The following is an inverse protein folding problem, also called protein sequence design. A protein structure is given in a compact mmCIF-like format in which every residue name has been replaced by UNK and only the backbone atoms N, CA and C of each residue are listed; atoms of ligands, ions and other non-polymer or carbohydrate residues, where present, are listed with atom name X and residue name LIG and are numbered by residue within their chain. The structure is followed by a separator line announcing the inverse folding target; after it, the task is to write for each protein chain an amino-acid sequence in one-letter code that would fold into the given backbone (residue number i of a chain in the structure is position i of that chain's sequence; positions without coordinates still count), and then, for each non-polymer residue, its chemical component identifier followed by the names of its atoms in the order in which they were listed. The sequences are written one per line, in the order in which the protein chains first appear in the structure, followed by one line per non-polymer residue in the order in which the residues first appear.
data_IF_217770294299
#
_entry.id   IF_217770294299
#
_cell.length_a   1.000
_cell.length_b   1.000
_cell.length_c   1.000
_cell.angle_alpha   90.00
_cell.angle_beta   90.00
_cell.angle_gamma   90.00
#
_symmetry.space_group_name_H-M   'P 1'
#
loop_
_entity.id
_entity.type
_entity.pdbx_description
1 polymer ?
#
# COMPACT_ATOMS: atom_id res chain seq x y z
N UNK A 1 -2.54 -8.41 -4.16
CA UNK A 1 -2.28 -9.77 -3.37
C UNK A 1 -1.36 -10.45 -4.30
N UNK A 2 -0.54 -11.31 -4.02
CA UNK A 2 0.36 -12.17 -4.99
C UNK A 2 -0.13 -14.06 -4.11
N UNK A 3 -0.47 -14.42 -5.06
CA UNK A 3 -1.03 -15.98 -4.59
C UNK A 3 0.04 -17.02 -5.11
N UNK A 4 0.54 -18.08 -4.22
CA UNK A 4 1.24 -18.91 -5.05
C UNK A 4 0.04 -20.28 -5.89
N UNK A 5 0.43 -20.07 -7.06
CA UNK A 5 -0.11 -21.21 -7.98
C UNK A 5 -0.21 -22.62 -7.94
N UNK A 6 -0.39 -23.25 -6.30
CA UNK A 6 -0.66 -24.33 -6.35
C UNK A 6 0.38 -24.77 -5.28
N UNK A 7 0.19 -26.15 -4.74
CA UNK A 7 0.54 -26.20 -3.50
C UNK A 7 1.83 -27.48 -3.18
N UNK A 8 2.30 -27.32 -2.23
CA UNK A 8 3.46 -27.93 -1.99
C UNK A 8 3.38 -29.26 -1.32
N UNK A 9 3.86 -30.64 -1.61
CA UNK A 9 3.84 -31.62 -1.54
C UNK A 9 5.22 -32.61 -1.13
N UNK A 10 5.12 -32.92 0.16
CA UNK A 10 6.49 -33.90 0.42
C UNK A 10 6.44 -34.67 -0.02
N UNK A 11 8.00 -35.00 -1.03
CA UNK A 11 8.17 -36.09 -1.76
C UNK A 11 8.78 -37.10 -0.74
N UNK A 12 8.17 -38.50 -0.33
CA UNK A 12 8.21 -39.54 0.34
C UNK A 12 9.40 -40.24 0.16
N UNK A 13 9.82 -40.37 -1.09
CA UNK A 13 11.09 -41.30 -1.18
C UNK A 13 12.47 -40.69 -0.27
N UNK A 14 13.22 -41.35 -0.28
CA UNK A 14 14.44 -41.38 0.75
C UNK A 14 15.53 -40.77 -0.52
N UNK A 15 16.86 -40.45 -0.23
CA UNK A 15 17.25 -39.93 1.40
C UNK A 15 17.09 -38.15 1.77
N UNK A 16 16.17 -37.94 0.77
CA UNK A 16 15.71 -36.10 0.94
C UNK A 16 14.45 -35.75 0.86
N UNK A 17 13.71 -35.52 2.05
CA UNK A 17 12.05 -35.01 2.44
C UNK A 17 12.21 -33.80 1.34
N UNK A 18 12.20 -33.95 -0.03
CA UNK A 18 11.96 -32.76 -0.92
C UNK A 18 10.88 -32.16 -0.91
N UNK A 19 10.13 -31.06 -1.02
CA UNK A 19 9.17 -30.32 -1.16
C UNK A 19 8.92 -30.24 -2.88
N UNK A 20 7.94 -30.47 -3.26
CA UNK A 20 8.07 -30.24 -5.04
C UNK A 20 6.40 -29.37 -4.93
N UNK A 21 6.37 -28.31 -5.80
CA UNK A 21 5.52 -27.50 -6.05
C UNK A 21 4.28 -28.54 -7.23
N UNK A 22 3.11 -28.61 -6.70
CA UNK A 22 2.20 -29.25 -7.43
C UNK A 22 1.05 -27.98 -8.18
N UNK A 23 1.02 -27.87 -8.96
CA UNK A 23 0.85 -26.43 -9.64
C UNK A 23 -0.63 -26.79 -10.08
N UNK A 24 -1.62 -26.20 -9.14
CA UNK A 24 -3.32 -26.20 -9.26
C UNK A 24 -3.50 -25.38 -10.91
N UNK A 25 -4.80 -25.79 -11.07
CA UNK A 25 -5.60 -25.61 -12.71
C UNK A 25 -6.03 -24.78 -12.73
N UNK A 26 -6.08 -23.33 -13.33
CA UNK A 26 -6.65 -22.22 -13.83
C UNK A 26 -8.09 -22.45 -13.01
N UNK A 27 -8.61 -21.21 -12.52
CA UNK A 27 -9.62 -21.31 -12.06
C UNK A 27 -10.94 -21.37 -12.98
N UNK A 28 -11.97 -21.84 -13.04
CA UNK A 28 -12.80 -21.71 -14.12
C UNK A 28 -13.50 -20.05 -14.11
N UNK A 29 -14.84 -19.62 -14.68
CA UNK A 29 -15.31 -18.21 -13.93
C UNK A 29 -16.90 -18.60 -13.69
N UNK A 30 -16.73 -20.23 -13.37
CA UNK A 30 -17.70 -20.46 -12.72
C UNK A 30 -17.43 -20.58 -11.12
N UNK A 31 -15.94 -21.29 -10.81
CA UNK A 31 -15.32 -21.21 -9.35
C UNK A 31 -15.13 -19.61 -8.89
N UNK A 32 -14.67 -18.74 -10.02
CA UNK A 32 -14.54 -17.24 -9.77
C UNK A 32 -15.45 -16.56 -8.95
N UNK A 33 -16.95 -16.66 -9.98
CA UNK A 33 -18.20 -16.31 -9.55
C UNK A 33 -18.41 -16.40 -8.21
N UNK A 34 -18.22 -18.32 -7.72
CA UNK A 34 -18.99 -18.48 -6.48
C UNK A 34 -18.09 -18.15 -5.00
N UNK A 35 -16.39 -17.92 -5.98
CA UNK A 35 -15.66 -17.26 -5.00
C UNK A 35 -15.94 -15.95 -4.72
N UNK A 36 -16.36 -15.25 -5.74
CA UNK A 36 -17.01 -13.33 -5.69
C UNK A 36 -18.09 -13.78 -4.77
N UNK A 37 -18.95 -14.11 -4.60
CA UNK A 37 -19.94 -14.52 -3.74
C UNK A 37 -19.69 -14.56 -2.26
N UNK A 38 -18.92 -15.64 -1.81
CA UNK A 38 -18.43 -15.55 -1.10
C UNK A 38 -17.53 -14.68 -0.38
N UNK A 39 -16.86 -13.72 -0.87
CA UNK A 39 -16.03 -12.54 -0.88
C UNK A 39 -17.23 -11.57 -0.20
N UNK A 40 -18.33 -11.03 -1.31
CA UNK A 40 -19.51 -10.40 -1.16
C UNK A 40 -19.82 -10.77 0.03
N UNK A 41 -20.64 -11.71 0.25
CA UNK A 41 -20.94 -11.88 1.54
C UNK A 41 -20.60 -11.85 2.73
N UNK A 42 -19.15 -12.12 2.76
CA UNK A 42 -17.86 -11.58 3.94
C UNK A 42 -17.95 -10.23 4.21
N UNK A 43 -17.74 -9.24 3.05
CA UNK A 43 -17.53 -7.91 2.96
C UNK A 43 -18.96 -7.75 3.68
N UNK A 44 -20.03 -7.63 3.06
CA UNK A 44 -21.11 -7.39 3.65
C UNK A 44 -21.54 -7.62 4.90
N UNK A 45 -21.70 -8.95 5.51
CA UNK A 45 -21.36 -9.14 6.88
C UNK A 45 -19.92 -8.56 8.27
N UNK A 46 -19.55 -8.28 7.60
CA UNK A 46 -18.34 -7.71 7.97
C UNK A 46 -18.93 -5.77 8.04
N UNK A 47 -19.12 -4.84 7.53
CA UNK A 47 -19.92 -3.59 6.93
C UNK A 47 -21.44 -3.80 8.30
N UNK A 48 -22.35 -4.78 8.42
CA UNK A 48 -23.19 -4.25 8.72
C UNK A 48 -22.91 -4.83 10.25
N UNK A 49 -21.70 -5.80 10.36
CA UNK A 49 -21.43 -5.80 11.92
C UNK A 49 -20.74 -4.65 12.64
N UNK A 50 -20.28 -3.50 11.57
CA UNK A 50 -19.75 -2.07 11.87
C UNK A 50 -21.08 -1.25 11.57
N UNK A 51 -21.63 -1.36 11.30
CA UNK A 51 -23.30 -0.60 11.30
C UNK A 51 -23.00 0.21 10.15
N UNK A 52 -21.67 0.14 9.05
CA UNK A 52 -22.08 0.70 8.03
C UNK A 52 -22.84 0.22 6.85
N UNK A 53 -23.44 -0.92 6.59
CA UNK A 53 -24.98 -0.95 6.06
C UNK A 53 -25.95 -0.88 6.57
N UNK A 54 -27.23 -0.18 5.43
CA UNK A 54 -27.84 -0.06 5.96
C UNK A 54 -29.24 -0.63 4.90
N UNK A 55 -30.77 -1.51 5.61
CA UNK A 55 -31.24 -2.23 4.23
C UNK A 55 -31.04 -3.72 4.62
N UNK A 56 -31.89 -4.72 4.31
CA UNK A 56 -31.75 -5.82 4.01
C UNK A 56 -31.69 -6.97 3.05
N UNK A 57 -31.02 -8.04 2.54
CA UNK A 57 -31.19 -9.02 1.68
C UNK A 57 -30.27 -8.03 0.04
N UNK A 58 -31.28 -7.88 -0.68
CA UNK A 58 -30.83 -7.14 -2.06
C UNK A 58 -31.05 -5.92 -1.95
N UNK A 59 -31.13 -5.12 -1.23
CA UNK A 59 -31.58 -3.71 -0.98
C UNK A 59 -30.31 -3.20 0.06
N UNK A 60 -29.46 -4.06 0.67
CA UNK A 60 -28.45 -3.27 1.53
C UNK A 60 -27.41 -2.28 1.09
N UNK A 61 -27.59 -0.73 1.42
CA UNK A 61 -26.69 -0.06 0.93
C UNK A 61 -25.47 0.91 1.78
N UNK A 62 -24.52 1.05 1.47
CA UNK A 62 -23.68 1.84 2.20
C UNK A 62 -24.24 2.83 2.92
N UNK A 63 -24.35 2.86 4.58
CA UNK A 63 -24.68 4.12 5.39
C UNK A 63 -24.09 5.41 5.00
N UNK A 64 -25.05 6.29 5.15
CA UNK A 64 -24.67 8.01 4.73
C UNK A 64 -23.69 8.11 5.79
N UNK A 65 -23.01 7.56 6.92
CA UNK A 65 -22.68 8.17 8.15
C UNK A 65 -21.76 6.78 8.56
N UNK A 66 -20.31 6.68 9.54
CA UNK A 66 -20.15 5.62 10.12
C UNK A 66 -21.20 5.51 11.13
N UNK A 67 -21.54 4.44 11.62
CA UNK A 67 -22.04 4.27 13.26
C UNK A 67 -20.75 4.35 14.24
N UNK A 68 -20.76 5.51 15.22
CA UNK A 68 -20.07 5.36 16.49
C UNK A 68 -19.14 6.72 16.36
N UNK A 69 -18.25 7.21 17.53
CA UNK A 69 -17.66 7.97 17.73
C UNK A 69 -15.59 8.19 16.78
N UNK A 70 -15.77 7.28 16.86
CA UNK A 70 -14.72 7.05 15.76
C UNK A 70 -14.35 8.29 14.30
N UNK A 71 -13.46 9.32 14.64
CA UNK A 71 -13.31 9.94 14.20
C UNK A 71 -12.91 9.38 12.17
N UNK A 72 -11.97 8.34 12.58
CA UNK A 72 -11.50 7.35 11.38
C UNK A 72 -12.37 7.09 10.24
N UNK A 73 -13.29 5.94 11.11
CA UNK A 73 -14.38 5.31 10.83
C UNK A 73 -15.36 6.26 10.14
N UNK A 74 -15.02 7.55 10.55
CA UNK A 74 -16.55 8.72 9.78
C UNK A 74 -15.26 8.89 8.27
N UNK A 75 -14.09 8.99 8.70
CA UNK A 75 -13.08 9.44 7.25
C UNK A 75 -13.39 8.43 6.05
N UNK A 76 -13.40 7.08 6.24
CA UNK A 76 -13.60 6.14 5.67
C UNK A 76 -14.86 5.92 4.54
N UNK A 77 -16.03 5.95 5.59
CA UNK A 77 -16.98 5.98 5.29
C UNK A 77 -17.33 7.17 4.19
N UNK A 78 -17.02 8.11 4.40
CA UNK A 78 -17.34 9.36 3.41
C UNK A 78 -16.24 9.31 2.57
N UNK A 79 -15.17 8.61 2.48
CA UNK A 79 -14.85 8.28 1.15
C UNK A 79 -14.99 6.75 0.49
N UNK A 80 -15.86 6.27 1.15
CA UNK A 80 -16.52 4.95 0.51
C UNK A 80 -17.60 5.09 -0.11
N UNK A 81 -18.13 6.37 0.24
CA UNK A 81 -19.51 6.70 -0.22
C UNK A 81 -19.58 7.83 -1.18
N UNK A 82 -18.06 8.58 -1.12
CA UNK A 82 -17.70 9.96 -2.05
C UNK A 82 -18.38 11.12 -1.57
N UNK A 83 -18.04 11.23 -0.50
CA UNK A 83 -18.79 12.50 0.47
C UNK A 83 -17.69 13.33 1.15
N UNK A 84 -18.20 14.32 1.42
CA UNK A 84 -17.25 15.13 2.06
C UNK A 84 -17.23 14.99 3.87
N UNK A 85 -16.32 14.60 4.60
CA UNK A 85 -16.22 14.16 5.57
C UNK A 85 -16.36 15.44 6.46
N UNK A 86 -15.46 16.67 6.16
CA UNK A 86 -15.44 17.58 7.10
C UNK A 86 -15.97 18.88 6.88
N UNK A 87 -15.64 19.87 7.58
CA UNK A 87 -16.53 21.08 7.27
C UNK A 87 -17.97 21.63 6.96
N UNK A 88 -18.32 22.90 6.36
CA UNK A 88 -19.45 23.01 6.26
C UNK A 88 -20.17 22.51 5.35
N UNK A 89 -19.51 21.50 4.43
CA UNK A 89 -19.90 20.78 3.66
C UNK A 89 -20.01 19.35 3.26
N UNK A 90 -19.92 18.64 4.87
CA UNK A 90 -20.05 17.39 5.44
C UNK A 90 -21.24 16.39 4.80
N UNK A 91 -20.91 15.73 4.30
CA UNK A 91 -21.96 14.70 3.81
C UNK A 91 -22.36 14.98 2.63
N UNK A 92 -22.11 16.26 2.25
CA UNK A 92 -22.07 16.18 0.36
C UNK A 92 -21.28 15.44 -0.73
N UNK A 93 -21.74 15.25 -1.88
CA UNK A 93 -21.31 14.41 -2.60
C UNK A 93 -19.40 15.35 -2.68
N UNK A 94 -18.69 14.78 -3.09
CA UNK A 94 -17.74 15.52 -3.90
C UNK A 94 -17.83 15.65 -5.47
N UNK A 95 -17.36 16.92 -5.51
CA UNK A 95 -17.38 17.35 -6.98
C UNK A 95 -16.47 16.57 -7.84
N UNK A 96 -17.15 15.91 -8.96
CA UNK A 96 -16.42 15.48 -10.23
C UNK A 96 -16.61 16.25 -11.47
N UNK A 97 -16.17 16.56 -12.29
CA UNK A 97 -15.91 16.72 -13.30
C UNK A 97 -16.33 15.57 -15.02
N UNK A 98 -16.98 16.15 -15.28
CA UNK A 98 -17.26 15.06 -16.96
C UNK A 98 -17.29 15.66 -17.63
N UNK A 99 -15.98 15.50 -17.90
CA UNK A 99 -15.10 16.29 -19.63
C UNK A 99 -15.34 15.27 -20.78
N UNK A 100 -15.66 14.06 -20.87
CA UNK A 100 -16.27 13.37 -21.79
C UNK A 100 -17.21 12.62 -21.90
N UNK A 101 -18.21 12.31 -23.14
CA UNK A 101 -19.65 11.69 -22.76
C UNK A 101 -19.06 10.55 -21.82
N UNK A 102 -20.40 9.95 -22.03
CA UNK A 102 -20.08 8.86 -21.07
C UNK A 102 -20.33 7.26 -21.92
N UNK A 103 -19.38 6.13 -21.19
CA UNK A 103 -19.80 4.71 -21.92
C UNK A 103 -20.01 4.03 -21.66
N UNK A 104 -21.07 3.42 -22.23
CA UNK A 104 -22.23 2.62 -22.16
C UNK A 104 -21.49 1.01 -22.46
N UNK A 105 -20.26 0.46 -22.55
CA UNK A 105 -19.61 -0.52 -23.40
C UNK A 105 -19.81 -1.57 -22.05
N UNK A 106 -19.63 -2.63 -22.00
CA UNK A 106 -19.77 -3.58 -21.12
C UNK A 106 -17.97 -4.21 -20.82
N UNK A 107 -18.26 -4.41 -19.54
CA UNK A 107 -16.84 -4.64 -19.06
C UNK A 107 -16.34 -6.27 -19.69
N UNK A 108 -16.14 -6.36 -20.28
CA UNK A 108 -15.85 -7.73 -20.85
C UNK A 108 -14.59 -8.30 -20.66
N UNK A 109 -15.27 -9.74 -19.60
CA UNK A 109 -13.75 -10.38 -19.36
C UNK A 109 -13.86 -11.22 -18.79
N UNK A 110 -12.69 -12.22 -18.64
CA UNK A 110 -12.87 -13.80 -17.85
C UNK A 110 -12.86 -13.40 -15.92
N UNK A 111 -13.55 -12.29 -15.58
CA UNK A 111 -13.58 -12.11 -14.23
C UNK A 111 -15.42 -12.91 -13.66
N UNK A 112 -15.23 -13.33 -12.62
CA UNK A 112 -16.33 -13.75 -11.63
C UNK A 112 -16.82 -12.37 -11.42
N UNK A 113 -18.45 -12.39 -11.73
CA UNK A 113 -18.84 -11.06 -11.26
C UNK A 113 -20.44 -11.67 -10.52
N UNK A 114 -20.54 -10.76 -9.01
CA UNK A 114 -21.43 -10.92 -8.25
C UNK A 114 -22.11 -9.70 -7.34
N UNK A 115 -23.22 -9.22 -7.78
CA UNK A 115 -23.15 -8.26 -6.74
C UNK A 115 -22.44 -7.13 -6.62
N UNK A 116 -22.32 -6.10 -7.75
CA UNK A 116 -21.16 -4.95 -7.84
C UNK A 116 -20.11 -5.45 -7.74
N UNK A 117 -19.14 -6.87 -6.99
CA UNK A 117 -18.17 -7.48 -6.61
C UNK A 117 -17.57 -8.07 -8.35
N UNK A 118 -16.36 -7.80 -8.05
CA UNK A 118 -15.26 -8.51 -9.57
C UNK A 118 -14.63 -9.11 -9.24
N UNK A 119 -14.18 -10.17 -9.92
CA UNK A 119 -12.89 -11.32 -9.26
C UNK A 119 -12.29 -11.44 -10.77
N UNK A 120 -11.25 -11.22 -10.36
CA UNK A 120 -9.87 -11.42 -11.78
C UNK A 120 -8.92 -12.22 -11.45
N UNK A 121 -8.45 -13.42 -11.65
CA UNK A 121 -7.08 -14.50 -11.61
C UNK A 121 -6.87 -14.99 -12.72
N UNK A 122 -6.44 -13.91 -13.86
CA UNK A 122 -5.99 -14.57 -15.43
C UNK A 122 -4.56 -13.66 -15.45
N UNK A 123 -4.36 -13.65 -14.36
CA UNK A 123 -3.04 -12.89 -14.53
C UNK A 123 -1.93 -13.62 -13.55
N UNK A 124 -0.79 -14.21 -14.36
CA UNK A 124 0.19 -15.48 -13.65
C UNK A 124 1.56 -14.85 -13.95
N UNK A 125 2.47 -15.40 -13.27
CA UNK A 125 3.86 -15.16 -13.64
C UNK A 125 4.44 -16.30 -13.26
N UNK A 126 5.59 -16.95 -14.29
CA UNK A 126 6.20 -18.31 -14.53
C UNK A 126 7.36 -17.82 -13.65
N UNK A 127 8.01 -18.91 -13.36
CA UNK A 127 9.20 -18.93 -12.52
C UNK A 127 10.69 -18.02 -12.56
N UNK A 128 10.61 -18.23 -14.23
CA UNK A 128 11.68 -17.56 -14.99
C UNK A 128 10.99 -16.18 -15.57
N UNK A 129 9.99 -15.70 -15.45
CA UNK A 129 9.06 -14.50 -15.29
C UNK A 129 9.56 -13.34 -14.79
N UNK A 130 10.57 -13.09 -14.83
CA UNK A 130 11.11 -12.06 -12.84
C UNK A 130 10.77 -10.66 -13.95
N UNK A 131 11.10 -10.17 -14.56
CA UNK A 131 10.34 -8.83 -15.35
C UNK A 131 9.10 -8.84 -14.94
N UNK A 132 8.09 -10.21 -15.30
CA UNK A 132 6.33 -9.90 -14.91
C UNK A 132 5.90 -9.88 -13.61
N UNK A 133 7.24 -10.75 -12.62
CA UNK A 133 6.65 -10.76 -11.37
C UNK A 133 7.28 -9.60 -10.55
N UNK A 134 8.20 -9.02 -11.21
CA UNK A 134 8.62 -7.41 -10.23
C UNK A 134 7.38 -6.19 -10.79
N UNK A 135 6.71 -6.22 -12.02
CA UNK A 135 5.54 -5.60 -12.69
C UNK A 135 4.65 -6.13 -11.72
N UNK A 136 4.31 -7.35 -11.54
CA UNK A 136 3.39 -7.28 -10.41
C UNK A 136 3.63 -6.98 -8.96
N UNK A 137 4.61 -6.90 -8.85
CA UNK A 137 5.21 -6.21 -7.18
C UNK A 137 5.12 -4.75 -7.14
N UNK A 138 5.43 -3.93 -8.23
CA UNK A 138 5.47 -2.41 -8.57
C UNK A 138 3.79 -2.29 -8.90
N UNK A 139 2.94 -3.19 -8.98
CA UNK A 139 1.74 -2.71 -9.12
C UNK A 139 1.20 -2.81 -8.24
N UNK A 140 1.54 -4.26 -6.85
CA UNK A 140 0.86 -4.54 -5.34
C UNK A 140 1.16 -3.13 -4.93
N UNK A 141 2.43 -2.51 -4.72
CA UNK A 141 2.94 -1.42 -3.75
C UNK A 141 2.98 -0.72 -4.35
N UNK A 142 2.06 0.08 -5.93
CA UNK A 142 1.82 1.02 -6.20
C UNK A 142 1.33 2.07 -4.95
N UNK A 143 1.57 3.62 -4.76
CA UNK A 143 0.91 4.71 -4.37
C UNK A 143 -0.28 4.68 -4.83
N UNK A 144 -1.38 5.54 -3.56
CA UNK A 144 -3.11 5.73 -3.77
C UNK A 144 -2.78 6.81 -4.90
N UNK A 145 -2.02 7.91 -4.74
CA UNK A 145 -1.81 8.98 -5.50
C UNK A 145 -0.60 8.87 -6.55
N UNK A 146 -1.13 9.23 -8.02
CA UNK A 146 0.08 9.88 -8.35
C UNK A 146 0.12 11.76 -8.41
N UNK A 147 1.08 12.38 -7.90
CA UNK A 147 1.74 13.62 -8.41
C UNK A 147 1.71 14.16 -9.51
N UNK A 148 2.09 13.19 -10.89
CA UNK A 148 1.79 13.70 -12.17
C UNK A 148 0.24 14.27 -12.19
N UNK A 149 -0.41 13.75 -11.53
CA UNK A 149 -2.28 13.81 -11.84
C UNK A 149 -2.63 14.58 -10.43
N UNK A 150 -1.81 15.43 -9.85
CA UNK A 150 -2.36 16.32 -9.22
C UNK A 150 -2.38 17.91 -9.03
N UNK A 151 -2.89 18.52 -9.57
CA UNK A 151 -3.27 20.44 -9.73
C UNK A 151 -3.57 20.32 -8.70
N UNK A 152 -3.38 21.88 -8.72
CA UNK A 152 -4.66 23.37 -8.28
C UNK A 152 -5.26 24.32 -9.33
N UNK A 153 -6.66 23.82 -9.10
CA UNK A 153 -7.62 24.69 -9.81
C UNK A 153 -7.76 25.49 -10.03
N UNK A 154 -7.54 26.56 -10.70
CA UNK A 154 -7.50 28.10 -10.89
C UNK A 154 -8.57 28.67 -9.85
N UNK A 155 -10.04 27.54 -9.04
CA UNK A 155 -10.81 27.83 -7.64
C UNK A 155 -9.87 27.66 -6.55
N UNK A 156 -8.72 27.66 -6.41
CA UNK A 156 -7.73 27.13 -5.43
C UNK A 156 -7.68 25.94 -5.11
N UNK A 157 -8.73 24.79 -5.58
CA UNK A 157 -8.77 23.33 -5.36
C UNK A 157 -8.05 22.76 -5.83
N UNK A 158 -8.26 21.65 -5.05
CA UNK A 158 -7.19 20.27 -5.20
C UNK A 158 -7.93 19.54 -6.13
N UNK A 159 -7.19 19.04 -7.61
CA UNK A 159 -7.76 18.51 -8.82
C UNK A 159 -6.97 17.16 -8.65
N UNK A 160 -7.86 16.08 -8.98
CA UNK A 160 -7.06 14.74 -9.54
C UNK A 160 -7.99 14.52 -10.52
N UNK A 161 -6.75 14.37 -11.37
CA UNK A 161 -7.00 13.46 -12.84
C UNK A 161 -7.17 11.89 -12.54
N UNK A 162 -8.35 11.35 -13.39
CA UNK A 162 -8.47 10.15 -13.02
C UNK A 162 -7.13 9.31 -14.40
N UNK A 163 -6.81 8.44 -13.75
CA UNK A 163 -5.85 7.41 -14.96
C UNK A 163 -6.75 6.68 -16.01
N UNK A 164 -8.11 6.58 -15.88
CA UNK A 164 -9.28 6.26 -16.94
C UNK A 164 -10.31 6.81 -16.10
N UNK A 165 -11.29 7.51 -17.59
CA UNK A 165 -12.34 8.27 -17.26
C UNK A 165 -13.27 7.28 -16.77
N UNK A 166 -14.12 7.49 -15.59
CA UNK A 166 -15.70 6.82 -15.23
C UNK A 166 -16.42 6.46 -16.56
N UNK A 167 -17.40 5.86 -16.27
CA UNK A 167 -18.45 5.61 -17.43
C UNK A 167 -19.11 6.85 -17.63
N UNK A 168 -19.34 7.19 -16.83
CA UNK A 168 -20.33 8.74 -16.79
C UNK A 168 -19.95 9.59 -17.21
N UNK A 169 -18.56 9.57 -18.00
CA UNK A 169 -17.18 10.92 -18.61
C UNK A 169 -16.31 11.85 -17.43
N UNK A 170 -16.88 11.18 -15.89
CA UNK A 170 -15.75 11.68 -15.03
C UNK A 170 -14.37 11.17 -15.40
N UNK A 171 -14.11 12.55 -15.86
CA UNK A 171 -12.27 12.66 -15.49
C UNK A 171 -11.68 13.43 -14.61
N UNK A 172 -11.99 14.07 -13.87
CA UNK A 172 -11.32 14.36 -12.40
C UNK A 172 -12.28 14.73 -11.29
N UNK A 173 -11.73 14.73 -10.43
CA UNK A 173 -12.15 14.99 -9.48
C UNK A 173 -11.51 15.76 -8.28
N UNK A 174 -12.76 17.11 -7.79
CA UNK A 174 -12.06 18.17 -6.95
C UNK A 174 -12.91 17.79 -5.44
N UNK A 175 -11.79 18.98 -4.90
CA UNK A 175 -11.55 18.99 -3.34
C UNK A 175 -11.34 20.08 -2.86
N UNK A 176 -11.27 20.77 -1.67
CA UNK A 176 -11.16 21.60 -0.97
C UNK A 176 -9.55 20.95 0.10
N UNK A 177 -9.12 21.67 0.12
CA UNK A 177 -7.82 21.66 0.64
C UNK A 177 -7.63 20.31 1.94
N UNK A 178 -8.64 20.57 2.69
CA UNK A 178 -8.70 19.91 3.97
C UNK A 178 -9.39 18.76 3.37
N UNK A 179 -10.17 18.73 2.81
CA UNK A 179 -11.37 17.47 2.33
C UNK A 179 -10.23 16.65 1.65
N UNK A 180 -9.08 17.23 0.94
CA UNK A 180 -8.25 15.94 -0.22
C UNK A 180 -7.43 15.48 1.50
N UNK A 181 -6.86 16.19 2.09
CA UNK A 181 -6.07 15.35 3.26
C UNK A 181 -7.05 14.73 4.13
N UNK A 182 -8.46 14.96 4.35
CA UNK A 182 -9.54 14.04 5.31
C UNK A 182 -9.35 12.21 3.69
N UNK A 183 -9.39 12.66 2.92
CA UNK A 183 -9.43 11.06 1.29
C UNK A 183 -8.07 10.74 2.15
N UNK A 184 -6.85 11.35 1.86
CA UNK A 184 -5.58 10.85 2.73
C UNK A 184 -5.40 10.33 4.26
N UNK A 185 -6.12 10.66 4.93
CA UNK A 185 -6.05 10.15 6.06
C UNK A 185 -7.17 9.05 6.37
N UNK A 186 -8.07 8.89 5.57
CA UNK A 186 -8.66 7.22 5.06
C UNK A 186 -7.95 6.30 4.69
N UNK A 187 -7.00 6.28 4.43
CA UNK A 187 -6.06 5.45 3.82
C UNK A 187 -5.37 4.75 4.98
N UNK A 188 -4.58 5.45 5.88
CA UNK A 188 -4.00 5.41 6.68
C UNK A 188 -4.53 4.45 7.81
N UNK A 189 -3.40 3.32 7.33
CA UNK A 189 -4.00 1.91 8.49
C UNK A 189 -4.29 1.88 9.93
N UNK A 190 -5.11 0.88 10.79
CA UNK A 190 -5.05 1.14 11.72
C UNK A 190 -3.46 1.30 12.80
N UNK A 191 -3.58 1.81 13.92
CA UNK A 191 -2.12 1.72 14.38
C UNK A 191 -1.98 -0.09 14.49
N UNK A 192 -0.63 -0.52 14.39
CA UNK A 192 -0.03 -2.05 14.22
C UNK A 192 -0.44 -3.40 13.62
N UNK A 193 -1.23 -2.44 13.01
CA UNK A 193 -2.09 -2.96 11.56
C UNK A 193 -0.67 -3.73 10.57
N UNK A 194 -0.67 -5.01 10.86
CA UNK A 194 -0.06 -5.73 9.36
C UNK A 194 -0.57 -5.23 7.94
N UNK A 195 -0.16 -4.75 7.30
CA UNK A 195 0.20 -3.81 5.84
C UNK A 195 0.69 -5.11 4.71
N UNK A 196 1.68 -6.04 5.02
CA UNK A 196 1.86 -7.35 4.41
C UNK A 196 2.07 -8.66 5.31
N UNK A 197 0.76 -9.71 4.48
CA UNK A 197 0.10 -10.66 5.52
C UNK A 197 0.66 -11.48 4.30
N UNK A 198 1.78 -12.56 5.06
CA UNK A 198 2.19 -13.80 3.90
C UNK A 198 1.03 -14.87 4.50
N UNK A 199 1.01 -15.93 3.69
CA UNK A 199 -0.41 -16.77 3.64
C UNK A 199 0.42 -18.21 3.27
N UNK A 200 -0.88 -19.03 3.68
CA UNK A 200 -0.24 -20.41 2.89
C UNK A 200 0.89 -21.05 3.46
N UNK A 201 2.09 -21.68 3.19
CA UNK A 201 3.37 -22.24 3.13
C UNK A 201 4.61 -21.35 3.61
N UNK A 202 3.78 -19.43 3.20
CA UNK A 202 4.68 -18.38 3.66
C UNK A 202 4.26 -17.95 4.86
N UNK A 203 3.37 -18.24 5.61
CA UNK A 203 2.89 -17.54 6.73
C UNK A 203 4.11 -17.73 7.58
N UNK A 204 3.81 -16.81 8.87
CA UNK A 204 4.93 -16.96 10.04
C UNK A 204 5.38 -18.04 10.11
N UNK A 205 4.64 -18.41 11.05
CA UNK A 205 4.52 -19.93 11.87
C UNK A 205 4.69 -21.19 10.77
N UNK A 206 4.16 -21.27 9.17
CA UNK A 206 4.31 -22.71 8.46
C UNK A 206 5.09 -23.05 8.36
N UNK A 207 5.19 -24.85 8.95
CA UNK A 207 6.26 -25.23 8.81
C UNK A 207 7.11 -25.30 8.20
N UNK A 208 6.75 -25.90 7.11
CA UNK A 208 7.46 -25.41 5.72
C UNK A 208 8.35 -24.35 5.69
N UNK A 209 7.76 -23.35 5.90
CA UNK A 209 8.39 -22.03 5.28
C UNK A 209 9.84 -21.80 5.34
N UNK A 210 10.91 -22.61 6.75
CA UNK A 210 12.84 -22.27 6.86
C UNK A 210 12.61 -23.23 5.07
N UNK A 211 12.41 -24.30 4.88
CA UNK A 211 12.38 -24.88 3.75
C UNK A 211 12.59 -24.41 2.39
N UNK A 212 11.65 -23.49 2.12
CA UNK A 212 10.85 -22.62 1.26
C UNK A 212 11.42 -21.57 0.91
N UNK A 213 12.03 -20.70 1.75
CA UNK A 213 12.50 -19.83 1.72
C UNK A 213 14.57 -19.38 1.81
N UNK A 214 14.34 -18.82 0.96
CA UNK A 214 16.23 -19.14 0.61
C UNK A 214 17.10 -18.44 2.05
N UNK A 215 16.26 -17.53 2.29
CA UNK A 215 17.49 -17.31 3.46
C UNK A 215 16.71 -17.71 4.90
N UNK A 216 15.99 -19.23 4.95
CA UNK A 216 15.85 -19.61 6.26
C UNK A 216 14.67 -19.60 7.22
N UNK A 217 13.92 -18.19 6.74
CA UNK A 217 13.15 -17.57 6.79
C UNK A 217 12.19 -18.80 7.92
N UNK A 218 11.80 -18.16 9.22
CA UNK A 218 10.71 -19.15 9.97
C UNK A 218 11.76 -20.50 10.46
N UNK A 219 12.97 -20.92 10.41
CA UNK A 219 13.84 -21.69 11.53
C UNK A 219 13.56 -21.15 12.45
N UNK A 220 12.68 -22.16 13.46
CA UNK A 220 12.72 -21.92 15.18
C UNK A 220 14.53 -21.93 15.48
N UNK A 221 15.05 -21.19 16.18
CA UNK A 221 16.53 -21.83 16.36
C UNK A 221 16.06 -22.83 17.57
N UNK A 222 16.74 -23.95 16.89
CA UNK A 222 16.86 -25.15 17.54
C UNK A 222 17.69 -24.46 18.89
N UNK A 223 16.95 -24.95 20.43
CA UNK A 223 17.47 -24.32 21.52
C UNK A 223 19.14 -24.22 22.19
N UNK A 224 19.72 -24.81 21.12
CA UNK A 224 21.51 -24.63 21.22
C UNK A 224 22.11 -24.13 20.18
N UNK A 225 21.70 -23.76 19.42
CA UNK A 225 21.93 -23.07 17.88
C UNK A 225 22.45 -21.68 18.12
N UNK A 226 23.65 -21.74 18.68
CA UNK A 226 24.10 -20.35 18.02
C UNK A 226 23.68 -19.28 16.70
N UNK A 227 23.67 -18.35 16.82
CA UNK A 227 22.64 -17.64 16.00
C UNK A 227 23.48 -17.68 14.51
N UNK A 228 23.75 -17.91 13.57
CA UNK A 228 24.23 -17.82 12.55
C UNK A 228 24.17 -16.63 11.69
N UNK A 229 25.47 -16.06 11.39
CA UNK A 229 26.17 -14.46 11.47
C UNK A 229 25.34 -13.93 10.20
N UNK A 230 24.82 -13.09 10.30
CA UNK A 230 24.21 -11.44 9.55
C UNK A 230 25.28 -10.78 10.53
N UNK A 231 25.89 -10.39 9.88
CA UNK A 231 27.18 -9.44 10.19
C UNK A 231 28.05 -9.41 11.95
N UNK A 232 29.09 -9.72 11.74
CA UNK A 232 29.80 -9.90 12.92
C UNK A 232 30.12 -9.15 14.05
N UNK A 233 29.05 -7.97 14.13
CA UNK A 233 29.46 -6.67 15.13
C UNK A 233 28.13 -6.55 16.09
N UNK A 234 27.24 -7.46 16.13
CA UNK A 234 26.19 -7.24 17.53
C UNK A 234 26.21 -7.79 18.50
N UNK A 235 26.54 -7.12 19.51
CA UNK A 235 26.88 -7.79 20.83
C UNK A 235 25.16 -8.28 20.85
N UNK A 236 24.91 -9.22 21.87
CA UNK A 236 23.24 -9.29 22.33
C UNK A 236 22.51 -8.34 23.02
N UNK A 237 21.88 -7.49 21.83
CA UNK A 237 21.21 -5.92 22.59
C UNK A 237 19.81 -6.39 22.85
N UNK A 238 19.41 -5.74 23.82
CA UNK A 238 18.02 -5.79 24.61
C UNK A 238 16.83 -5.86 23.38
N UNK A 239 15.52 -5.86 23.65
CA UNK A 239 14.20 -5.55 22.72
C UNK A 239 14.38 -3.62 22.59
N UNK A 240 15.00 -3.47 24.15
CA UNK A 240 14.53 -1.76 24.03
C UNK A 240 16.15 -1.42 23.14
N UNK A 241 16.99 -1.69 23.50
CA UNK A 241 18.68 -1.54 22.12
C UNK A 241 18.17 -2.02 20.85
N UNK A 242 17.61 -3.21 20.77
CA UNK A 242 16.73 -3.65 19.22
C UNK A 242 16.34 -2.19 18.84
N UNK A 243 14.91 -1.65 19.32
CA UNK A 243 13.97 -0.83 19.35
C UNK A 243 15.09 0.56 18.78
N UNK A 244 15.92 0.91 19.79
CA UNK A 244 16.61 1.99 19.71
C UNK A 244 17.81 2.18 18.26
N UNK A 245 18.14 0.73 17.53
CA UNK A 245 19.39 0.18 17.11
C UNK A 245 19.58 1.14 15.86
N UNK A 246 18.09 1.83 14.74
CA UNK A 246 18.66 2.47 14.07
C UNK A 246 18.27 3.82 14.29
N UNK A 247 19.23 4.77 13.91
CA UNK A 247 19.23 6.18 13.94
C UNK A 247 18.15 6.60 13.18
N UNK A 248 17.86 7.95 13.25
CA UNK A 248 17.17 8.53 12.37
C UNK A 248 17.52 8.12 10.46
N UNK A 249 18.86 8.70 10.80
CA UNK A 249 19.62 8.25 9.33
C UNK A 249 19.72 7.04 8.49
N UNK A 250 19.72 6.27 9.11
CA UNK A 250 19.39 4.66 9.06
C UNK A 250 18.17 4.38 8.68
N UNK A 251 17.23 5.19 9.12
CA UNK A 251 15.54 5.04 8.82
C UNK A 251 15.50 5.61 7.81
N UNK A 252 16.01 7.06 7.28
CA UNK A 252 15.91 7.65 6.13
C UNK A 252 16.40 6.87 4.94
N UNK A 253 17.52 5.93 5.07
CA UNK A 253 18.57 5.61 3.97
C UNK A 253 17.28 4.07 3.98
N UNK A 254 16.61 3.51 5.17
CA UNK A 254 16.16 2.29 4.94
C UNK A 254 14.82 2.29 4.08
N UNK A 255 13.93 3.27 4.40
CA UNK A 255 12.58 3.76 4.36
C UNK A 255 12.79 4.51 3.04
N UNK A 256 13.53 5.44 2.46
CA UNK A 256 13.41 6.32 1.29
C UNK A 256 14.87 6.55 0.78
N UNK A 257 15.64 4.90 1.15
CA UNK A 257 16.86 5.57 0.15
C UNK A 257 17.52 7.00 0.29
N UNK A 258 17.70 7.94 1.23
CA UNK A 258 18.09 8.92 1.55
C UNK A 258 19.28 8.49 2.13
N UNK A 259 20.49 8.68 1.89
CA UNK A 259 21.41 8.30 2.78
C UNK A 259 22.46 9.68 3.11
N UNK A 260 21.49 10.56 4.39
CA UNK A 260 22.53 11.20 5.18
C UNK A 260 23.52 11.01 6.08
N UNK A 261 24.48 9.48 5.81
CA UNK A 261 25.23 9.34 6.13
C UNK A 261 26.74 9.45 5.41
N UNK A 262 26.53 10.03 4.07
CA UNK A 262 27.58 10.33 3.22
C UNK A 262 27.26 11.34 2.14
N UNK A 263 28.35 12.33 2.32
CA UNK A 263 28.56 13.29 1.60
C UNK A 263 28.12 13.26 0.11
N UNK A 264 27.26 13.87 -0.45
CA UNK A 264 27.25 13.64 -2.00
C UNK A 264 28.66 14.57 -2.72
N UNK A 265 29.21 14.92 -2.17
CA UNK A 265 30.63 15.81 -3.26
C UNK A 265 31.90 15.14 -2.53
N UNK A 266 32.34 14.65 -1.91
CA UNK A 266 33.32 13.91 -1.86
C UNK A 266 33.07 12.42 -0.77
N UNK A 267 31.75 12.20 -0.98
CA UNK A 267 31.33 10.45 -0.77
C UNK A 267 32.42 9.94 0.88
N UNK A 268 32.65 11.34 1.70
CA UNK A 268 33.30 10.56 3.15
C UNK A 268 32.03 10.59 3.90
N UNK A 269 32.10 10.09 5.02
CA UNK A 269 31.31 9.92 6.17
C UNK A 269 30.78 11.51 6.89
N UNK A 270 29.74 11.97 6.91
CA UNK A 270 28.80 12.93 7.28
C UNK A 270 28.35 12.58 9.01
N UNK A 271 28.54 13.87 9.71
CA UNK A 271 28.13 13.92 11.54
C UNK A 271 26.70 14.75 11.32
N UNK A 272 25.65 14.32 11.84
CA UNK A 272 24.96 14.90 12.33
C UNK A 272 25.62 15.98 13.37
N UNK A 273 25.15 17.62 13.11
CA UNK A 273 25.54 18.39 14.34
C UNK A 273 24.67 18.87 14.88
N UNK A 274 23.33 19.42 14.64
CA UNK A 274 22.44 19.81 15.21
C UNK A 274 21.10 19.14 14.63
N UNK A 275 19.96 19.00 15.60
CA UNK A 275 18.18 19.36 14.69
C UNK A 275 17.79 20.33 14.72
N UNK A 276 17.25 21.12 14.18
CA UNK A 276 16.73 22.18 14.64
C UNK A 276 15.17 21.96 14.23
N UNK A 277 14.36 22.25 15.67
CA UNK A 277 13.00 21.93 15.75
C UNK A 277 12.10 23.15 15.66
N UNK A 278 12.90 24.33 15.88
CA UNK A 278 11.55 25.78 16.63
C UNK A 278 12.02 26.38 15.40
N UNK A 279 10.51 26.87 15.19
CA UNK A 279 9.64 27.52 13.81
C UNK A 279 10.53 28.64 13.39
N UNK A 280 10.88 29.82 14.76
CA UNK A 280 11.46 30.73 14.69
C UNK A 280 12.63 30.66 14.23
N UNK A 281 13.53 29.83 14.30
CA UNK A 281 14.97 29.41 13.93
C UNK A 281 15.17 29.26 12.86
N UNK A 282 14.24 28.17 12.12
CA UNK A 282 13.88 27.54 11.03
C UNK A 282 13.38 28.36 10.13
N UNK A 283 12.35 29.38 10.13
CA UNK A 283 12.06 30.54 9.42
C UNK A 283 13.53 31.75 9.17
N UNK A 284 14.29 32.14 10.15
CA UNK A 284 15.03 32.84 10.11
C UNK A 284 16.39 32.27 9.63
N UNK A 285 16.67 30.86 9.23
CA UNK A 285 18.01 30.27 8.49
C UNK A 285 17.12 30.30 7.19
N UNK A 286 15.93 29.53 6.95
CA UNK A 286 15.46 29.78 5.72
C UNK A 286 15.03 30.92 4.76
N UNK A 287 14.87 31.88 6.01
CA UNK A 287 14.76 33.63 4.95
C UNK A 287 15.94 34.09 4.91
N UNK A 288 17.35 33.26 5.61
CA UNK A 288 18.58 34.40 5.04
C UNK A 288 19.19 33.10 3.85
N UNK A 289 19.11 32.40 3.57
CA UNK A 289 19.22 31.08 2.41
C UNK A 289 18.62 31.90 1.62
N UNK A 290 17.17 32.56 1.25
CA UNK A 290 16.56 33.08 0.26
C UNK A 290 17.51 34.09 -0.07
N UNK A 291 17.59 34.95 0.89
CA UNK A 291 18.66 36.06 1.01
C UNK A 291 20.11 36.40 0.07
N UNK A 292 20.30 35.35 0.43
CA UNK A 292 21.58 35.07 0.21
C UNK A 292 22.53 33.88 -0.75
N UNK A 293 20.78 33.21 -1.06
CA UNK A 293 21.35 31.78 -2.00
C UNK A 293 21.49 30.77 -1.29
N UNK A 294 20.19 29.77 -1.29
CA UNK A 294 20.79 28.83 -1.00
C UNK A 294 21.77 28.17 -2.16
N UNK A 295 22.38 27.09 -1.43
CA UNK A 295 23.48 26.14 -2.24
C UNK A 295 21.93 26.18 -3.21
N UNK A 296 21.97 25.30 -4.36
CA UNK A 296 21.05 24.97 -5.42
C UNK A 296 21.01 23.28 -4.99
N UNK A 297 21.86 22.57 -4.37
CA UNK A 297 22.38 21.77 -3.29
C UNK A 297 21.78 21.20 -2.25
N UNK A 298 21.03 22.05 -2.02
CA UNK A 298 20.65 22.14 -0.21
C UNK A 298 19.21 21.55 0.09
N UNK A 299 18.47 21.06 -1.64
CA UNK A 299 17.41 19.82 -1.53
C UNK A 299 17.36 19.00 -1.81
N UNK A 300 17.98 18.07 -0.91
CA UNK A 300 18.33 16.67 -0.33
C UNK A 300 17.03 15.59 -0.82
N UNK A 301 16.46 16.38 -1.58
CA UNK A 301 14.79 15.42 -1.73
C UNK A 301 15.28 14.64 -2.95
N UNK A 302 15.46 13.13 -2.72
CA UNK A 302 15.55 12.92 -4.34
C UNK A 302 14.60 13.27 -5.25
N UNK A 303 14.96 12.92 -6.16
CA UNK A 303 14.10 13.41 -7.45
C UNK A 303 12.45 12.06 -7.08
N UNK A 304 11.20 12.65 -7.32
CA UNK A 304 10.64 11.65 -6.96
C UNK A 304 10.78 10.76 -8.23
N UNK A 305 10.57 9.16 -7.61
CA UNK A 305 10.86 8.20 -8.75
C UNK A 305 10.39 7.98 -9.61
N UNK A 306 10.67 8.33 -11.08
CA UNK A 306 10.20 8.36 -12.31
C UNK A 306 9.48 6.71 -12.46
N UNK A 307 8.83 7.13 -13.12
CA UNK A 307 7.78 5.51 -13.33
C UNK A 307 9.09 4.49 -14.15
N UNK A 308 9.09 3.33 -13.82
CA UNK A 308 9.60 2.45 -15.44
C UNK A 308 9.58 3.12 -16.47
N UNK A 309 10.56 3.43 -17.33
CA UNK A 309 10.28 3.28 -18.60
C UNK A 309 9.62 2.35 -19.21
N UNK A 310 8.52 2.82 -20.32
CA UNK A 310 8.01 2.03 -20.73
C UNK A 310 9.06 1.45 -21.77
N UNK A 311 8.73 0.05 -21.83
CA UNK A 311 9.46 -1.03 -23.30
C UNK A 311 8.11 -0.87 -23.89
#
# INVERSE_FOLDING_TARGET
MLWLDGVYVEATELPRRELRLHRARAPTTAQLTQLAATIAHRVCRHLTRKGWLEGEGESAFLADSAAGDDSMDGLRMSSMTYRIATGRDAGRKVVTLQTLPGDAGSLEGDAGKVGGFSLHAGVAAEAHESHKLEKLCRYITRPAISEQRLSISPQGRVRYQLKTPWRNGTTHVEWDAVDFIAKLAALVPPPRAHLTRFHGVFAPNANLRAQLTPSGRGKRPAGDAAPVDVSAHDEPRSPEQKRRAMSWAQRLKRVFSIDVTTCAHCGGAVRIVASIEEPTAIRAILAHFEKHGALEQAHYRPAARAPPPAA
#
